data_IF_416678075147
#
_entry.id   IF_416678075147
#
_cell.length_a   1.000
_cell.length_b   1.000
_cell.length_c   1.000
_cell.angle_alpha   90.00
_cell.angle_beta   90.00
_cell.angle_gamma   90.00
#
_symmetry.space_group_name_H-M   'P 1'
#
loop_
_entity.id
_entity.type
_entity.pdbx_description
1 polymer ?
#
# COMPACT_ATOMS: atom_id res chain seq x y z
N UNK A 1 -36.77 13.49 -57.58
CA UNK A 1 -38.11 13.58 -57.48
C UNK A 1 -37.95 14.17 -56.38
N UNK A 2 -37.83 15.47 -55.04
CA UNK A 2 -39.31 16.32 -55.22
C UNK A 2 -39.98 15.39 -54.05
N UNK A 3 -40.07 15.76 -53.25
CA UNK A 3 -40.45 17.46 -52.15
C UNK A 3 -40.08 16.98 -50.70
N UNK A 4 -39.71 18.33 -49.77
CA UNK A 4 -40.03 19.68 -49.73
C UNK A 4 -41.06 19.66 -48.72
N UNK A 5 -40.57 20.12 -47.48
CA UNK A 5 -41.45 21.03 -46.69
C UNK A 5 -40.42 21.13 -45.23
N UNK A 6 -39.73 21.63 -44.81
CA UNK A 6 -40.26 23.20 -44.54
C UNK A 6 -40.52 23.53 -43.19
N UNK A 7 -39.64 24.05 -42.17
CA UNK A 7 -40.68 24.72 -41.18
C UNK A 7 -39.63 25.27 -40.35
N UNK A 8 -38.31 26.54 -40.34
CA UNK A 8 -38.35 27.41 -39.78
C UNK A 8 -38.93 27.56 -38.09
N UNK A 9 -37.47 28.15 -37.54
CA UNK A 9 -36.92 28.91 -36.19
C UNK A 9 -37.79 28.81 -35.04
N UNK A 10 -37.04 28.63 -34.22
CA UNK A 10 -36.88 29.37 -33.41
C UNK A 10 -35.32 28.94 -32.57
N UNK A 11 -34.30 30.24 -32.86
CA UNK A 11 -33.53 30.65 -32.37
C UNK A 11 -33.54 31.24 -30.59
N UNK A 12 -33.06 30.44 -29.67
CA UNK A 12 -33.40 31.10 -28.56
C UNK A 12 -32.20 30.64 -27.87
N UNK A 13 -31.16 32.22 -27.69
CA UNK A 13 -30.24 32.94 -27.31
C UNK A 13 -30.40 32.31 -25.97
N UNK A 14 -30.01 31.07 -25.40
CA UNK A 14 -29.62 31.06 -23.79
C UNK A 14 -27.92 31.61 -23.46
N UNK A 15 -28.64 33.15 -23.03
CA UNK A 15 -27.31 33.85 -22.59
C UNK A 15 -26.51 33.04 -20.89
N UNK A 16 -25.77 32.14 -21.47
CA UNK A 16 -25.10 31.64 -20.46
C UNK A 16 -24.89 33.10 -19.22
N UNK A 17 -25.41 32.93 -18.06
CA UNK A 17 -24.87 34.04 -16.63
C UNK A 17 -23.37 33.70 -16.23
N UNK A 18 -22.88 34.64 -16.92
CA UNK A 18 -21.55 35.04 -16.28
C UNK A 18 -21.18 34.73 -14.60
N UNK A 19 -21.24 34.05 -14.23
CA UNK A 19 -22.18 33.46 -12.47
C UNK A 19 -20.47 34.61 -11.87
N UNK A 20 -20.66 35.83 -11.80
CA UNK A 20 -19.18 36.92 -11.35
C UNK A 20 -19.84 36.98 -9.91
N UNK A 21 -18.91 36.35 -9.01
CA UNK A 21 -19.09 36.35 -7.46
C UNK A 21 -20.07 35.46 -6.56
N UNK A 22 -19.09 34.30 -5.91
CA UNK A 22 -19.24 33.98 -4.82
C UNK A 22 -18.21 34.19 -3.95
N UNK A 23 -18.28 35.35 -3.11
CA UNK A 23 -17.73 35.57 -2.04
C UNK A 23 -16.97 34.76 -1.48
N UNK A 24 -15.51 35.39 -1.61
CA UNK A 24 -14.59 34.03 -0.37
C UNK A 24 -15.32 33.77 0.98
N UNK A 25 -15.61 32.70 0.76
CA UNK A 25 -15.29 32.05 2.22
C UNK A 25 -13.95 32.15 2.57
N UNK A 26 -14.05 31.85 3.73
CA UNK A 26 -12.56 31.79 4.40
C UNK A 26 -12.01 30.29 4.33
N UNK A 27 -11.64 30.04 2.96
CA UNK A 27 -11.41 28.63 3.14
C UNK A 27 -9.79 28.16 3.59
N UNK A 28 -10.20 27.18 4.59
CA UNK A 28 -9.23 26.95 5.46
C UNK A 28 -8.14 26.25 4.57
N UNK A 29 -6.74 26.71 5.22
CA UNK A 29 -5.58 26.44 4.11
C UNK A 29 -6.04 24.85 4.44
N UNK A 30 -5.34 24.21 3.21
CA UNK A 30 -5.01 22.87 3.22
C UNK A 30 -3.63 22.20 4.09
N UNK A 31 -3.51 21.63 4.80
CA UNK A 31 -2.19 21.26 4.92
C UNK A 31 -1.99 19.85 4.83
N UNK A 32 -0.71 19.26 4.86
CA UNK A 32 0.08 18.18 4.73
C UNK A 32 -0.79 16.84 5.31
N UNK A 33 -1.45 17.47 6.54
CA UNK A 33 -2.28 16.70 7.52
C UNK A 33 -3.72 16.12 6.70
N UNK A 34 -4.72 17.18 6.42
CA UNK A 34 -5.74 17.06 5.44
C UNK A 34 -5.79 16.11 4.08
N UNK A 35 -4.26 15.83 3.55
CA UNK A 35 -4.26 15.29 2.23
C UNK A 35 -3.83 13.80 2.73
N UNK A 36 -3.04 13.88 3.78
CA UNK A 36 -3.04 12.47 4.42
C UNK A 36 -4.12 11.55 4.98
N UNK A 37 -5.39 12.77 5.50
CA UNK A 37 -6.84 11.92 6.55
C UNK A 37 -7.15 11.15 6.01
N UNK A 38 -7.66 11.03 4.53
CA UNK A 38 -8.28 9.97 3.65
C UNK A 38 -7.59 9.01 3.28
N UNK A 39 -6.40 9.43 2.83
CA UNK A 39 -5.15 8.06 1.88
C UNK A 39 -5.77 6.76 2.14
N UNK A 40 -6.32 6.21 2.97
CA UNK A 40 -6.34 4.98 3.87
C UNK A 40 -7.81 4.36 3.38
N UNK A 41 -8.54 5.03 3.28
CA UNK A 41 -10.12 5.08 2.87
C UNK A 41 -10.42 5.06 1.32
N UNK A 42 -9.33 5.90 0.96
CA UNK A 42 -9.81 6.43 -0.95
C UNK A 42 -8.80 6.08 -1.59
N UNK A 43 -7.64 5.97 -1.55
CA UNK A 43 -6.17 5.64 -2.13
C UNK A 43 -6.78 3.96 -2.93
N UNK A 44 -6.89 4.11 -4.56
CA UNK A 44 -7.18 2.80 -4.97
C UNK A 44 -6.22 2.03 -4.56
N UNK A 45 -4.92 2.03 -4.63
CA UNK A 45 -4.02 1.31 -4.66
C UNK A 45 -3.60 0.77 -3.19
N UNK A 46 -3.61 1.57 -1.65
CA UNK A 46 -4.14 0.93 -0.20
C UNK A 46 -5.39 0.40 -0.78
N UNK A 47 -6.41 1.03 -0.58
CA UNK A 47 -7.84 -0.24 -0.83
C UNK A 47 -7.88 -1.59 -1.45
N UNK A 48 -6.72 -1.46 -2.66
CA UNK A 48 -6.30 -2.76 -3.04
C UNK A 48 -5.52 -3.27 -2.23
N UNK A 49 -4.89 -3.53 -1.82
CA UNK A 49 -3.76 -4.01 -0.96
C UNK A 49 -4.69 -4.61 0.39
N UNK A 50 -5.45 -3.33 0.58
CA UNK A 50 -6.47 -4.12 2.00
C UNK A 50 -7.09 -5.16 1.69
N UNK A 51 -7.84 -5.34 0.34
CA UNK A 51 -8.33 -6.48 -0.18
C UNK A 51 -8.01 -7.42 -0.18
N UNK A 52 -6.35 -7.38 -0.60
CA UNK A 52 -5.13 -8.92 -0.47
C UNK A 52 -5.48 -9.48 0.86
N UNK A 53 -5.58 -8.70 1.48
CA UNK A 53 -5.49 -9.14 3.51
C UNK A 53 -6.72 -10.05 3.54
N UNK A 54 -7.85 -8.74 2.76
CA UNK A 54 -9.36 -9.90 2.97
C UNK A 54 -9.26 -11.05 2.41
N UNK A 55 -8.46 -11.06 1.03
CA UNK A 55 -8.62 -12.64 0.80
C UNK A 55 -7.64 -13.39 1.26
N UNK A 56 -6.92 -12.78 1.95
CA UNK A 56 -6.10 -13.72 2.85
C UNK A 56 -6.95 -14.67 4.26
N UNK A 57 -7.48 -13.72 4.49
CA UNK A 57 -8.39 -13.82 5.49
C UNK A 57 -9.41 -15.15 5.30
N UNK A 58 -9.93 -14.99 3.97
CA UNK A 58 -10.70 -15.84 3.74
C UNK A 58 -9.53 -17.48 3.17
N UNK A 59 -8.33 -17.00 2.54
CA UNK A 59 -7.58 -18.69 2.07
C UNK A 59 -7.29 -19.29 3.94
N UNK A 60 -7.16 -18.18 4.74
CA UNK A 60 -6.80 -19.02 6.37
C UNK A 60 -8.52 -19.88 6.61
N UNK A 61 -9.41 -18.82 6.23
CA UNK A 61 -10.94 -19.68 6.49
C UNK A 61 -11.02 -21.22 5.52
N UNK A 62 -10.50 -21.07 4.40
CA UNK A 62 -10.74 -21.97 3.58
C UNK A 62 -9.67 -23.56 4.17
N UNK A 63 -8.29 -22.70 4.24
CA UNK A 63 -7.74 -24.11 4.53
C UNK A 63 -7.74 -24.40 5.81
N UNK A 64 -8.79 -23.76 7.21
CA UNK A 64 -9.14 -24.35 8.19
C UNK A 64 -10.09 -25.56 7.60
N UNK A 65 -10.73 -25.47 6.69
CA UNK A 65 -11.68 -26.26 6.60
C UNK A 65 -11.63 -28.12 6.20
N UNK A 66 -10.21 -27.87 6.02
CA UNK A 66 -9.35 -29.40 6.13
C UNK A 66 -9.81 -30.06 7.07
N UNK A 67 -9.84 -29.19 8.74
CA UNK A 67 -10.44 -29.70 10.12
C UNK A 67 -11.90 -29.79 10.40
N UNK A 68 -13.14 -29.60 9.24
CA UNK A 68 -14.51 -29.81 9.17
C UNK A 68 -14.50 -30.97 9.29
N UNK A 69 -15.86 -30.89 10.31
CA UNK A 69 -16.72 -31.75 10.26
C UNK A 69 -17.25 -32.48 8.97
N UNK A 70 -16.91 -34.03 8.36
CA UNK A 70 -17.79 -34.10 7.30
C UNK A 70 -17.89 -35.86 7.71
N UNK A 71 -19.30 -35.54 6.57
CA UNK A 71 -19.90 -36.89 6.67
C UNK A 71 -19.77 -37.33 5.31
N UNK A 72 -19.13 -38.57 5.15
CA UNK A 72 -19.08 -39.82 4.04
C UNK A 72 -19.75 -40.52 4.23
N UNK A 73 -19.95 -40.85 3.01
CA UNK A 73 -20.81 -41.68 3.00
C UNK A 73 -20.67 -42.90 1.68
N UNK A 74 -20.37 -44.73 1.76
CA UNK A 74 -20.02 -45.20 0.61
C UNK A 74 -21.37 -46.28 0.59
N UNK A 75 -21.70 -46.76 -0.60
CA UNK A 75 -22.70 -47.92 -0.99
C UNK A 75 -22.06 -48.67 -2.04
N UNK A 76 -21.70 -49.96 -2.19
CA UNK A 76 -21.56 -51.19 -2.54
C UNK A 76 -22.05 -52.28 -2.99
N UNK A 77 -22.22 -52.49 -3.89
CA UNK A 77 -23.29 -53.63 -4.80
C UNK A 77 -22.25 -54.75 -5.02
N UNK A 78 -22.52 -55.76 -4.68
CA UNK A 78 -21.90 -56.76 -5.44
C UNK A 78 -22.70 -57.79 -5.73
N UNK A 79 -22.33 -58.40 -7.16
CA UNK A 79 -23.59 -59.02 -8.04
C UNK A 79 -23.03 -60.16 -8.54
N UNK A 80 -23.53 -61.42 -8.78
CA UNK A 80 -22.80 -62.92 -9.49
C UNK A 80 -22.93 -63.97 -8.12
N UNK A 81 -22.26 -64.53 -8.47
CA UNK A 81 -22.40 -65.39 -7.17
C UNK A 81 -22.54 -65.47 -5.61
N UNK A 82 -22.19 -63.99 -5.15
CA UNK A 82 -22.62 -63.97 -4.00
C UNK A 82 -23.23 -62.51 -4.13
N UNK A 83 -24.74 -62.33 -3.61
CA UNK A 83 -25.22 -60.66 -4.25
C UNK A 83 -24.77 -59.72 -2.80
N UNK A 84 -24.11 -59.07 -2.51
CA UNK A 84 -24.39 -58.27 -1.40
C UNK A 84 -24.44 -56.78 -1.31
N UNK A 85 -25.06 -56.02 -0.66
CA UNK A 85 -25.01 -54.56 -0.03
C UNK A 85 -24.52 -54.37 0.97
N UNK A 86 -23.73 -53.20 0.68
CA UNK A 86 -23.64 -52.70 2.41
C UNK A 86 -23.42 -51.26 2.11
N UNK A 87 -24.19 -50.66 2.68
CA UNK A 87 -23.97 -48.95 3.36
C UNK A 87 -23.05 -48.58 4.53
N UNK A 88 -22.06 -47.66 3.74
CA UNK A 88 -21.54 -47.01 5.36
C UNK A 88 -21.21 -45.80 5.60
N UNK A 89 -22.20 -45.18 6.30
CA UNK A 89 -22.00 -43.37 6.53
C UNK A 89 -21.17 -43.12 7.85
N UNK A 90 -20.35 -42.41 7.79
CA UNK A 90 -19.30 -42.07 8.81
C UNK A 90 -19.54 -40.22 8.83
N UNK A 91 -19.35 -39.64 10.45
CA UNK A 91 -18.64 -38.69 10.62
C UNK A 91 -17.55 -38.85 10.61
N UNK A 92 -16.79 -37.67 9.88
CA UNK A 92 -15.36 -37.69 9.96
C UNK A 92 -14.96 -35.92 10.76
N UNK A 93 -14.13 -36.20 11.71
CA UNK A 93 -13.28 -35.17 12.26
C UNK A 93 -11.90 -34.78 12.11
N UNK A 94 -11.13 -34.27 11.13
CA UNK A 94 -9.68 -34.43 11.40
C UNK A 94 -9.59 -33.02 12.54
N UNK A 95 -8.23 -33.33 13.12
CA UNK A 95 -8.22 -32.09 14.25
C UNK A 95 -6.82 -32.03 14.00
N UNK A 96 -6.25 -30.59 14.35
CA UNK A 96 -4.86 -30.05 13.96
C UNK A 96 -4.17 -30.64 15.78
N UNK A 97 -4.67 -31.38 15.91
CA UNK A 97 -3.72 -31.83 17.40
C UNK A 97 -3.18 -32.97 17.02
N UNK A 98 -1.74 -33.31 16.77
CA UNK A 98 -1.04 -34.16 16.42
C UNK A 98 -1.23 -35.32 14.89
N UNK A 99 -2.16 -34.32 14.18
CA UNK A 99 -2.23 -34.71 13.40
C UNK A 99 -3.54 -35.82 13.25
N UNK A 100 -4.44 -36.08 14.70
CA UNK A 100 -5.42 -36.85 15.03
C UNK A 100 -6.61 -36.54 14.28
N UNK A 101 -7.48 -37.74 13.84
CA UNK A 101 -8.77 -37.54 13.23
C UNK A 101 -9.84 -38.60 14.33
N UNK A 102 -11.21 -38.24 14.40
CA UNK A 102 -11.93 -39.33 14.96
C UNK A 102 -13.29 -39.10 14.11
N UNK A 103 -13.86 -40.61 14.25
CA UNK A 103 -15.12 -40.57 13.32
C UNK A 103 -16.37 -41.53 14.25
N UNK A 104 -17.54 -41.02 13.73
CA UNK A 104 -18.27 -42.03 14.50
C UNK A 104 -19.31 -42.50 13.20
N UNK A 105 -19.96 -43.62 13.21
CA UNK A 105 -20.52 -44.25 11.65
C UNK A 105 -21.32 -44.94 12.24
N UNK A 106 -22.30 -45.37 10.84
CA UNK A 106 -23.22 -46.93 10.83
C UNK A 106 -23.04 -47.40 9.91
N UNK A 107 -23.00 -48.67 9.75
CA UNK A 107 -23.24 -49.77 8.77
C UNK A 107 -23.57 -50.55 8.57
N UNK A 108 -24.36 -50.54 7.35
CA UNK A 108 -25.54 -51.83 7.22
C UNK A 108 -25.01 -52.93 6.10
N UNK A 109 -25.10 -54.10 6.22
CA UNK A 109 -24.66 -54.95 4.89
C UNK A 109 -26.15 -56.13 5.16
N UNK A 110 -25.99 -56.72 3.68
CA UNK A 110 -27.60 -57.21 3.53
C UNK A 110 -26.92 -58.07 2.33
N UNK A 111 -27.64 -59.85 2.22
CA UNK A 111 -27.32 -60.42 1.04
C UNK A 111 -26.60 -61.74 1.67
N UNK A 112 -26.05 -62.50 1.02
CA UNK A 112 -25.38 -63.88 0.97
C UNK A 112 -23.49 -63.17 0.64
N UNK A 113 -23.35 -63.43 2.23
CA UNK A 113 -21.73 -63.33 2.48
C UNK A 113 -21.31 -64.45 2.26
N UNK A 114 -19.69 -65.28 1.64
CA UNK A 114 -18.77 -65.93 1.67
C UNK A 114 -18.88 -66.02 3.21
N UNK A 115 -18.66 -67.33 3.71
CA UNK A 115 -18.08 -67.69 5.24
C UNK A 115 -16.64 -66.99 5.67
N UNK A 116 -15.73 -66.45 4.59
CA UNK A 116 -14.56 -65.59 4.65
C UNK A 116 -14.80 -64.24 4.91
N UNK A 117 -15.97 -64.08 4.47
CA UNK A 117 -16.32 -62.34 4.81
C UNK A 117 -17.42 -61.93 6.05
N UNK A 118 -17.46 -63.24 6.67
CA UNK A 118 -18.19 -62.91 7.82
C UNK A 118 -18.01 -61.54 8.46
N UNK A 119 -16.71 -61.05 8.61
CA UNK A 119 -16.43 -59.45 9.48
C UNK A 119 -17.23 -58.63 8.75
N UNK A 120 -17.08 -58.34 7.34
CA UNK A 120 -18.31 -57.49 6.09
C UNK A 120 -19.63 -57.95 6.45
N UNK A 121 -19.90 -58.79 7.50
CA UNK A 121 -21.33 -59.38 7.35
C UNK A 121 -21.83 -58.14 8.71
N UNK A 122 -23.19 -57.68 8.50
CA UNK A 122 -23.78 -56.92 9.88
C UNK A 122 -24.81 -57.92 11.14
N UNK A 123 -25.20 -57.63 11.83
CA UNK A 123 -26.82 -57.88 12.02
C UNK A 123 -27.96 -57.30 11.09
N UNK A 124 -29.15 -57.61 11.09
CA UNK A 124 -30.28 -56.85 10.75
C UNK A 124 -30.01 -55.17 11.09
N UNK A 125 -29.91 -55.41 11.91
CA UNK A 125 -30.00 -54.01 12.49
C UNK A 125 -28.82 -52.91 12.69
N UNK A 126 -28.09 -53.13 11.72
CA UNK A 126 -26.51 -52.51 11.24
C UNK A 126 -25.65 -52.55 13.15
N UNK A 127 -24.51 -52.00 12.21
CA UNK A 127 -23.40 -51.68 13.60
C UNK A 127 -23.08 -50.27 13.59
N UNK A 128 -22.98 -49.75 15.01
CA UNK A 128 -22.40 -48.68 15.16
C UNK A 128 -21.26 -49.05 15.46
N UNK A 129 -20.10 -47.34 14.74
CA UNK A 129 -18.42 -47.65 15.04
C UNK A 129 -18.07 -46.04 15.21
N UNK A 130 -17.14 -46.19 16.48
CA UNK A 130 -16.48 -44.82 16.68
C UNK A 130 -15.14 -45.29 16.82
N UNK A 131 -14.27 -44.29 16.30
CA UNK A 131 -12.71 -44.72 16.26
C UNK A 131 -12.00 -43.25 16.41
N UNK A 132 -10.60 -43.39 16.48
CA UNK A 132 -9.55 -42.94 16.04
C UNK A 132 -8.45 -43.26 15.31
N UNK A 133 -7.89 -42.40 14.87
CA UNK A 133 -6.58 -42.20 13.90
C UNK A 133 -5.51 -41.49 14.67
N UNK A 134 -4.59 -41.96 15.21
CA UNK A 134 -3.07 -41.00 15.46
C UNK A 134 -2.30 -41.49 14.81
N UNK A 135 -1.38 -40.43 13.62
CA UNK A 135 -0.02 -40.97 13.31
C UNK A 135 0.72 -40.91 14.36
N UNK A 136 1.86 -41.45 14.66
CA UNK A 136 2.73 -41.81 15.20
C UNK A 136 4.52 -40.98 14.89
N UNK A 137 4.58 -40.68 13.69
CA UNK A 137 5.79 -40.99 13.60
C UNK A 137 5.10 -39.33 11.86
N UNK A 138 5.13 -39.59 10.53
CA UNK A 138 4.76 -39.35 9.70
C UNK A 138 3.42 -38.41 10.03
N UNK A 139 3.58 -37.53 9.43
CA UNK A 139 1.98 -36.58 9.91
C UNK A 139 1.86 -36.34 11.48
N UNK A 140 2.67 -36.27 12.28
CA UNK A 140 2.66 -35.93 13.95
C UNK A 140 2.83 -34.83 14.04
N UNK A 141 4.09 -34.17 13.52
CA UNK A 141 4.52 -32.93 13.68
C UNK A 141 3.83 -31.93 12.84
N UNK A 142 3.99 -32.32 11.49
CA UNK A 142 3.47 -31.48 10.59
C UNK A 142 2.69 -32.31 9.26
N UNK A 143 1.64 -32.00 8.61
CA UNK A 143 1.17 -33.00 7.46
C UNK A 143 0.59 -31.82 6.47
N UNK A 144 -0.28 -32.16 5.45
CA UNK A 144 -0.24 -30.95 4.22
C UNK A 144 -1.17 -30.27 4.85
N UNK A 145 -2.50 -30.27 6.10
CA UNK A 145 -3.19 -29.25 5.99
C UNK A 145 -3.18 -28.71 7.36
N UNK A 146 -2.41 -28.75 8.10
CA UNK A 146 -1.63 -28.17 9.04
C UNK A 146 -0.24 -27.35 8.36
N UNK A 147 0.53 -27.74 7.21
CA UNK A 147 1.01 -26.89 6.36
C UNK A 147 0.13 -25.70 5.74
N UNK A 148 -0.61 -25.99 5.02
CA UNK A 148 -1.52 -24.81 4.48
C UNK A 148 -2.46 -24.18 5.61
N UNK A 149 -2.59 -24.44 6.46
CA UNK A 149 -2.93 -23.35 7.56
C UNK A 149 -2.08 -22.87 7.99
N UNK A 150 -0.95 -22.94 8.09
CA UNK A 150 0.76 -22.21 8.77
C UNK A 150 0.74 -21.21 7.43
N UNK A 151 0.59 -22.08 6.61
CA UNK A 151 1.16 -20.98 5.28
C UNK A 151 -0.06 -19.58 4.51
N UNK A 152 -0.70 -20.24 5.07
CA UNK A 152 -2.27 -18.65 4.82
C UNK A 152 -1.98 -17.91 5.97
N UNK A 153 -2.10 -18.15 6.74
CA UNK A 153 -1.39 -17.43 8.20
C UNK A 153 -0.20 -16.24 7.98
N UNK A 154 0.84 -16.76 7.37
CA UNK A 154 1.89 -16.35 7.33
C UNK A 154 1.87 -15.54 6.04
N UNK A 155 0.91 -15.90 5.00
CA UNK A 155 0.69 -15.30 3.87
C UNK A 155 -0.08 -13.97 4.10
N UNK A 156 -1.24 -13.78 4.86
CA UNK A 156 -1.80 -12.75 5.32
C UNK A 156 -0.64 -11.70 5.80
N UNK A 157 -0.01 -12.26 6.48
CA UNK A 157 0.96 -11.11 7.01
C UNK A 157 2.57 -10.85 6.22
N UNK A 158 2.82 -11.46 4.98
CA UNK A 158 3.19 -11.15 3.87
C UNK A 158 2.40 -9.94 3.32
N UNK A 159 0.92 -9.86 2.87
CA UNK A 159 -0.16 -9.33 2.25
C UNK A 159 -0.27 -7.86 3.29
N UNK A 160 0.15 -8.27 4.59
CA UNK A 160 0.12 -7.09 5.39
C UNK A 160 1.67 -5.88 5.45
N UNK A 161 2.82 -6.74 5.13
CA UNK A 161 3.56 -6.34 5.03
C UNK A 161 3.86 -5.15 3.33
N UNK A 162 3.12 -5.73 2.27
CA UNK A 162 2.87 -4.75 1.27
C UNK A 162 2.01 -4.00 1.08
N UNK A 163 0.85 -4.41 1.76
CA UNK A 163 -0.12 -3.01 1.82
C UNK A 163 1.22 -1.51 2.93
N UNK A 164 1.95 -2.20 3.86
CA UNK A 164 2.58 -0.97 4.38
C UNK A 164 3.69 -0.85 3.64
N UNK A 165 4.73 -1.47 2.47
CA UNK A 165 5.08 -0.76 1.34
C UNK A 165 4.00 0.30 0.61
N UNK A 166 3.39 -0.51 0.05
CA UNK A 166 2.77 0.25 -0.84
C UNK A 166 2.18 2.15 0.07
N UNK A 167 1.80 1.86 1.34
CA UNK A 167 1.19 2.93 2.05
C UNK A 167 2.88 4.16 2.01
N UNK A 168 4.04 3.58 2.45
CA UNK A 168 5.57 4.64 2.22
C UNK A 168 5.57 4.67 1.04
N UNK A 169 4.94 4.38 0.10
CA UNK A 169 4.69 5.19 -1.56
C UNK A 169 4.02 5.89 -1.38
N UNK A 170 2.67 5.53 -0.91
CA UNK A 170 1.70 6.75 -1.38
C UNK A 170 1.69 8.21 -0.43
N UNK A 171 2.36 7.51 0.48
CA UNK A 171 2.35 8.85 1.60
C UNK A 171 3.58 9.58 1.18
N UNK A 172 4.64 9.22 0.87
CA UNK A 172 6.06 10.59 -0.35
C UNK A 172 5.11 10.87 -1.08
N UNK A 173 4.99 10.01 -2.26
CA UNK A 173 4.53 11.21 -3.07
C UNK A 173 2.98 11.46 -2.70
N UNK A 174 2.59 11.72 -2.35
CA UNK A 174 1.38 12.45 -1.60
C UNK A 174 2.07 13.95 -1.01
N UNK A 175 3.41 13.46 0.05
CA UNK A 175 3.75 14.61 0.22
C UNK A 175 4.59 15.09 -0.61
N UNK A 176 5.39 14.80 -1.53
CA UNK A 176 6.03 15.42 -2.78
C UNK A 176 5.00 16.24 -3.52
N UNK A 177 3.91 15.73 -4.51
CA UNK A 177 2.39 16.81 -4.81
C UNK A 177 2.20 17.45 -4.25
N UNK A 178 1.86 17.48 -2.64
CA UNK A 178 1.65 18.71 -2.27
C UNK A 178 2.64 19.80 -2.16
N UNK A 179 4.00 19.43 -2.18
CA UNK A 179 5.21 20.87 -1.44
C UNK A 179 5.22 21.36 -3.01
N UNK A 180 5.28 20.55 -4.16
CA UNK A 180 5.03 20.49 -5.24
C UNK A 180 4.02 21.90 -5.94
N UNK A 181 2.91 21.69 -4.71
CA UNK A 181 1.55 22.35 -5.33
C UNK A 181 1.82 23.74 -4.76
N UNK A 182 2.24 23.81 -3.54
CA UNK A 182 2.63 25.04 -2.45
C UNK A 182 3.52 25.96 -3.42
N UNK A 183 4.30 25.12 -3.48
CA UNK A 183 5.76 25.61 -4.46
C UNK A 183 5.36 26.68 -5.36
N UNK A 184 4.63 26.10 -6.59
CA UNK A 184 4.00 26.88 -7.60
C UNK A 184 2.90 27.87 -6.98
N UNK A 185 1.96 28.04 -5.84
CA UNK A 185 1.59 29.21 -5.36
C UNK A 185 2.50 30.05 -4.57
N UNK A 186 3.50 29.64 -4.17
CA UNK A 186 4.55 30.44 -3.72
C UNK A 186 5.45 31.19 -5.39
N UNK A 187 5.31 30.66 -6.03
CA UNK A 187 5.95 31.22 -7.27
C UNK A 187 5.31 32.22 -8.06
N UNK A 188 3.77 31.81 -7.81
CA UNK A 188 2.61 33.19 -9.18
C UNK A 188 2.97 34.12 -8.01
N UNK A 189 2.99 33.90 -6.65
CA UNK A 189 2.82 34.87 -5.93
C UNK A 189 3.84 35.94 -6.27
N UNK A 190 5.32 35.68 -6.41
CA UNK A 190 6.63 36.04 -6.44
C UNK A 190 6.22 37.01 -7.93
N UNK A 191 5.82 36.52 -8.44
CA UNK A 191 5.34 37.26 -10.34
C UNK A 191 4.89 37.86 -9.98
N UNK A 192 3.76 37.93 -9.34
CA UNK A 192 2.20 38.52 -9.32
C UNK A 192 3.06 40.05 -8.87
N UNK A 193 3.99 40.07 -7.38
CA UNK A 193 4.42 41.30 -7.19
C UNK A 193 5.25 41.79 -7.57
N UNK A 194 6.11 41.33 -9.11
CA UNK A 194 6.92 41.81 -9.56
C UNK A 194 6.50 42.74 -11.00
N UNK A 195 4.86 42.07 -11.44
CA UNK A 195 4.19 42.58 -12.51
C UNK A 195 3.26 43.74 -11.65
N UNK A 196 2.83 43.87 -10.78
CA UNK A 196 2.78 44.86 -9.79
C UNK A 196 3.53 45.95 -9.62
N UNK A 197 4.98 45.65 -9.32
CA UNK A 197 5.77 46.79 -9.06
C UNK A 197 6.03 47.19 -10.33
N UNK A 198 5.95 46.76 -11.68
CA UNK A 198 6.34 47.18 -13.14
C UNK A 198 5.27 48.07 -13.42
N UNK A 199 4.05 47.14 -13.41
CA UNK A 199 2.75 48.54 -13.84
C UNK A 199 2.78 50.07 -12.91
N UNK A 200 3.04 49.53 -11.30
CA UNK A 200 2.85 51.03 -10.74
C UNK A 200 3.58 52.03 -11.35
N UNK A 201 5.21 51.50 -11.45
CA UNK A 201 6.12 52.12 -12.11
C UNK A 201 5.90 52.73 -13.52
N UNK A 202 5.27 52.31 -14.34
CA UNK A 202 4.59 52.93 -15.74
C UNK A 202 4.26 53.95 -15.90
N UNK A 203 3.07 54.33 -14.62
CA UNK A 203 2.58 55.27 -14.34
C UNK A 203 3.21 56.94 -13.46
N UNK A 204 4.87 56.29 -13.09
CA UNK A 204 5.56 57.22 -12.41
C UNK A 204 6.42 57.70 -13.56
N UNK A 205 6.86 56.94 -14.73
CA UNK A 205 7.63 56.45 -16.19
C UNK A 205 7.03 58.29 -16.55
N UNK A 206 5.91 57.41 -17.22
CA UNK A 206 4.57 58.28 -18.30
C UNK A 206 5.18 59.59 -17.37
N UNK A 207 4.82 60.04 -16.42
CA UNK A 207 4.50 61.67 -15.42
C UNK A 207 5.85 62.16 -15.48
N UNK A 208 7.40 61.23 -15.58
CA UNK A 208 8.38 62.14 -16.06
C UNK A 208 8.77 62.25 -17.17
N UNK A 209 8.56 61.43 -18.34
CA UNK A 209 8.89 61.49 -19.30
C UNK A 209 7.42 62.73 -20.00
N UNK A 210 6.11 63.14 -19.79
CA UNK A 210 5.27 64.13 -20.03
C UNK A 210 6.05 65.61 -19.52
N UNK A 211 7.03 65.39 -18.13
CA UNK A 211 7.80 66.39 -17.96
C UNK A 211 8.86 67.13 -18.46
N UNK A 212 9.72 65.83 -19.40
CA UNK A 212 10.63 65.99 -19.56
C UNK A 212 11.83 65.61 -18.91
N UNK A 213 11.56 65.01 -17.76
CA UNK A 213 13.01 64.64 -17.03
C UNK A 213 13.45 63.33 -17.14
N UNK A 214 13.22 62.46 -18.19
CA UNK A 214 13.91 61.07 -19.04
C UNK A 214 13.24 61.08 -19.71
N UNK A 215 14.26 60.26 -20.86
CA UNK A 215 13.66 59.88 -22.28
C UNK A 215 12.16 59.18 -22.51
N UNK A 216 11.63 59.24 -23.47
CA UNK A 216 10.32 58.57 -23.98
C UNK A 216 11.07 56.87 -23.90
N UNK A 217 12.29 56.66 -24.06
CA UNK A 217 12.23 55.37 -24.84
C UNK A 217 12.38 54.49 -23.39
N UNK A 218 12.02 54.88 -22.03
CA UNK A 218 12.43 54.21 -20.77
C UNK A 218 11.14 53.92 -20.67
N UNK A 219 10.12 54.54 -21.45
CA UNK A 219 8.44 53.67 -21.12
C UNK A 219 8.15 52.51 -22.07
N UNK A 220 9.06 52.37 -23.27
CA UNK A 220 8.73 51.23 -24.10
C UNK A 220 9.90 50.15 -23.33
N UNK A 221 11.01 50.29 -22.63
CA UNK A 221 11.64 49.65 -22.08
C UNK A 221 10.85 49.01 -20.86
N UNK A 222 10.12 49.55 -20.32
CA UNK A 222 9.13 49.57 -19.20
C UNK A 222 7.44 48.54 -19.81
N UNK A 223 7.37 48.71 -20.73
CA UNK A 223 6.20 48.40 -21.24
C UNK A 223 6.62 46.37 -21.36
N UNK A 224 7.86 46.80 -22.33
CA UNK A 224 8.55 45.18 -22.39
C UNK A 224 8.86 44.34 -21.10
N UNK A 225 9.13 44.99 -20.07
CA UNK A 225 9.08 43.97 -18.58
C UNK A 225 7.53 43.77 -18.33
N UNK A 226 6.71 44.61 -18.50
CA UNK A 226 5.41 44.19 -17.94
C UNK A 226 4.81 43.07 -19.08
N UNK A 227 4.66 43.21 -20.33
CA UNK A 227 4.72 41.95 -21.17
C UNK A 227 5.36 40.78 -20.61
N UNK A 228 6.89 40.79 -20.16
CA UNK A 228 7.54 39.42 -19.92
C UNK A 228 7.07 39.15 -18.41
N UNK A 229 6.78 39.79 -17.64
CA UNK A 229 5.86 39.60 -16.34
C UNK A 229 4.58 39.08 -16.55
N UNK A 230 3.92 39.30 -17.64
CA UNK A 230 2.80 39.05 -17.74
C UNK A 230 2.71 37.13 -18.08
N UNK A 231 3.99 37.07 -19.11
CA UNK A 231 4.22 35.52 -19.65
C UNK A 231 4.69 35.18 -18.54
N UNK A 232 5.01 35.33 -17.77
CA UNK A 232 5.54 34.61 -16.68
C UNK A 232 4.62 34.35 -15.40
N UNK A 233 3.84 35.24 -15.08
CA UNK A 233 2.60 35.02 -14.76
C UNK A 233 1.43 33.77 -14.98
N UNK A 234 1.23 33.75 -16.58
CA UNK A 234 0.60 32.76 -16.93
C UNK A 234 1.36 31.48 -17.06
N UNK A 235 2.73 31.27 -17.20
CA UNK A 235 3.78 30.53 -16.99
C UNK A 235 3.37 29.91 -15.73
N UNK A 236 3.29 31.08 -14.65
CA UNK A 236 2.95 30.49 -13.31
C UNK A 236 1.63 29.36 -12.69
N UNK A 237 0.48 30.37 -13.45
CA UNK A 237 -0.86 29.99 -12.77
C UNK A 237 -1.22 28.63 -13.78
N UNK A 238 -0.14 28.33 -15.24
CA UNK A 238 -0.41 26.84 -15.51
C UNK A 238 0.11 25.81 -15.14
N UNK A 239 1.62 26.33 -14.03
CA UNK A 239 2.15 25.41 -13.05
C UNK A 239 1.14 25.23 -12.02
N UNK A 240 0.49 26.41 -11.25
CA UNK A 240 -0.19 26.29 -10.50
C UNK A 240 -1.46 25.22 -10.40
N UNK A 241 -2.14 25.47 -11.51
CA UNK A 241 -3.16 24.45 -12.55
C UNK A 241 -2.85 22.71 -12.23
N UNK A 242 -1.51 23.00 -13.14
CA UNK A 242 -0.91 21.60 -12.94
C UNK A 242 -0.57 20.76 -11.60
N UNK A 243 -0.19 21.46 -10.90
CA UNK A 243 0.49 21.15 -9.36
C UNK A 243 -1.07 20.82 -8.58
N UNK A 244 -1.55 21.48 -8.76
CA UNK A 244 -3.40 20.96 -8.14
C UNK A 244 -3.88 20.05 -8.64
N UNK A 245 -4.13 19.91 -10.11
CA UNK A 245 -4.01 18.26 -10.67
C UNK A 245 -3.64 17.07 -10.10
N UNK A 246 -2.57 17.28 -10.26
CA UNK A 246 -1.92 16.03 -9.60
C UNK A 246 -1.76 15.48 -8.07
N UNK A 247 -2.10 16.87 -7.06
CA UNK A 247 -2.47 16.61 -5.75
C UNK A 247 -3.58 16.27 -5.73
N UNK A 248 -4.87 16.57 -6.85
CA UNK A 248 -6.27 15.67 -6.68
C UNK A 248 -5.95 14.24 -6.83
N UNK A 249 -5.00 13.96 -7.16
CA UNK A 249 -5.06 12.29 -7.02
C UNK A 249 -4.84 11.74 -5.71
N UNK A 250 -4.25 12.34 -4.96
CA UNK A 250 -4.08 12.22 -3.58
C UNK A 250 -5.23 12.62 -2.60
N UNK A 251 -5.53 14.12 -2.53
CA UNK A 251 -6.45 15.15 -2.17
C UNK A 251 -7.24 14.44 -2.37
N UNK A 252 -8.42 13.76 -1.84
CA UNK A 252 -9.70 13.06 -1.87
C UNK A 252 -10.76 13.06 -1.04
N UNK A 253 -11.85 13.36 -0.86
CA UNK A 253 -13.35 12.98 -0.58
C UNK A 253 -13.44 12.03 0.52
N UNK A 254 -14.34 11.61 1.23
CA UNK A 254 -14.64 10.58 2.07
C UNK A 254 -15.11 9.45 1.34
N UNK A 255 -15.79 9.83 -0.12
CA UNK A 255 -16.61 8.95 -1.53
C UNK A 255 -15.57 8.88 -2.31
N UNK A 256 -14.22 9.11 -2.23
CA UNK A 256 -12.94 8.28 -3.18
C UNK A 256 -13.23 9.98 -4.19
N UNK A 257 -14.00 10.70 -4.36
CA UNK A 257 -13.79 11.54 -4.90
C UNK A 257 -12.52 12.54 -5.09
N UNK A 258 -11.89 12.68 -6.47
CA UNK A 258 -10.57 13.89 -6.51
C UNK A 258 -11.32 15.21 -6.24
N UNK A 259 -10.08 15.98 -5.12
CA UNK A 259 -10.55 17.37 -4.97
C UNK A 259 -9.34 18.12 -5.53
N UNK A 260 -9.90 19.26 -6.50
CA UNK A 260 -8.71 20.10 -7.20
C UNK A 260 -8.77 21.50 -5.83
N UNK A 261 -7.30 21.24 -5.45
CA UNK A 261 -7.08 22.75 -4.29
C UNK A 261 -7.41 24.23 -5.03
N UNK A 262 -7.65 24.91 -4.55
CA UNK A 262 -7.92 26.30 -4.96
C UNK A 262 -6.62 27.12 -4.74
N UNK A 263 -6.65 28.07 -5.08
CA UNK A 263 -5.39 28.93 -4.92
C UNK A 263 -5.36 29.49 -3.28
N UNK A 264 -6.44 29.91 -3.13
CA UNK A 264 -7.28 30.88 -1.58
C UNK A 264 -7.06 29.80 -0.40
N UNK A 265 -6.74 28.41 -0.83
CA UNK A 265 -6.09 27.44 0.07
C UNK A 265 -5.15 27.10 0.49
N UNK A 266 -4.30 27.59 -0.63
CA UNK A 266 -2.92 27.35 -0.10
C UNK A 266 -2.42 28.19 0.92
N UNK A 267 -1.06 27.08 1.97
CA UNK A 267 -0.52 27.66 3.32
C UNK A 267 -0.08 28.67 2.89
N UNK A 268 0.14 29.90 4.17
CA UNK A 268 1.07 30.71 3.88
C UNK A 268 2.40 30.49 3.74
N UNK A 269 3.26 29.70 3.99
CA UNK A 269 4.50 29.09 3.03
C UNK A 269 4.54 28.17 3.57
N UNK A 270 6.22 27.43 3.69
CA UNK A 270 6.64 26.58 3.94
C UNK A 270 6.70 26.42 5.53
N UNK A 271 6.82 25.64 6.54
CA UNK A 271 6.97 25.08 7.75
C UNK A 271 8.27 25.45 7.72
N UNK A 272 8.87 25.74 9.37
CA UNK A 272 10.48 26.07 9.72
C UNK A 272 11.28 24.54 9.54
N UNK A 273 12.03 24.70 8.50
CA UNK A 273 13.38 23.29 8.65
C UNK A 273 13.43 22.76 10.06
N UNK A 274 13.89 21.91 10.23
CA UNK A 274 14.59 21.16 11.05
C UNK A 274 15.45 20.33 10.64
N UNK A 275 16.76 20.93 11.43
CA UNK A 275 17.97 19.62 11.05
C UNK A 275 17.80 18.53 11.80
N UNK A 276 18.19 17.80 11.09
CA UNK A 276 18.67 16.43 11.84
C UNK A 276 19.80 16.15 12.40
N UNK A 277 19.96 15.22 13.90
CA UNK A 277 21.36 15.24 14.04
C UNK A 277 21.55 13.55 13.66
N UNK A 278 22.84 13.51 14.02
CA UNK A 278 23.58 12.30 14.57
C UNK A 278 22.94 11.04 14.89
N UNK A 279 22.57 11.06 16.12
CA UNK A 279 21.50 10.39 17.21
C UNK A 279 20.94 9.81 16.36
N UNK A 280 19.36 10.81 16.20
CA UNK A 280 18.33 10.82 15.54
C UNK A 280 18.27 9.64 14.57
N UNK A 281 19.49 9.78 13.77
CA UNK A 281 19.42 9.61 12.31
C UNK A 281 19.79 8.09 12.51
N UNK A 282 20.74 7.66 13.49
CA UNK A 282 21.03 6.42 13.55
C UNK A 282 19.92 5.58 14.13
N UNK A 283 19.66 6.42 15.46
CA UNK A 283 18.33 5.73 16.03
C UNK A 283 17.20 4.87 15.13
N UNK A 284 16.53 6.37 14.02
CA UNK A 284 16.04 5.79 13.27
C UNK A 284 16.13 5.04 11.98
N UNK A 285 17.68 5.06 11.29
CA UNK A 285 18.57 4.05 10.71
C UNK A 285 18.17 2.54 11.49
N UNK A 286 18.34 2.17 12.52
CA UNK A 286 18.00 1.22 13.22
C UNK A 286 16.69 0.64 13.58
N UNK A 287 16.03 1.22 13.43
CA UNK A 287 14.40 1.25 13.03
C UNK A 287 13.83 0.69 11.82
N UNK A 288 14.83 0.90 10.51
CA UNK A 288 14.03 1.28 9.83
C UNK A 288 14.50 -0.17 9.25
N UNK A 289 16.13 -0.76 9.12
CA UNK A 289 16.55 -1.93 9.20
C UNK A 289 15.96 -3.15 9.99
N UNK A 290 15.12 -3.00 10.70
CA UNK A 290 14.33 -3.82 11.30
C UNK A 290 12.79 -4.08 11.40
N UNK A 291 11.93 -2.91 10.88
CA UNK A 291 11.06 -2.44 10.61
C UNK A 291 10.76 -2.12 9.10
N UNK A 292 11.17 -2.01 8.06
CA UNK A 292 11.04 -2.27 6.85
C UNK A 292 10.23 -3.05 5.97
N UNK A 293 9.00 -2.94 5.66
CA UNK A 293 7.84 -4.07 5.33
C UNK A 293 8.87 -4.99 4.27
N UNK A 294 9.55 -4.76 3.41
CA UNK A 294 10.07 -5.22 2.55
C UNK A 294 11.50 -6.36 2.89
N UNK A 295 11.75 -6.45 3.98
CA UNK A 295 12.75 -7.14 5.07
C UNK A 295 11.89 -8.41 6.03
N UNK A 296 10.72 -7.94 6.68
CA UNK A 296 9.59 -8.83 6.76
C UNK A 296 9.09 -9.47 5.92
N UNK A 297 8.77 -9.05 4.86
CA UNK A 297 8.29 -9.80 3.83
C UNK A 297 9.09 -11.17 3.51
N UNK A 298 10.38 -10.75 3.13
CA UNK A 298 11.31 -11.95 2.68
C UNK A 298 12.12 -12.44 4.15
N UNK A 299 11.65 -12.47 5.78
CA UNK A 299 11.70 -12.88 6.65
C UNK A 299 10.49 -14.22 6.41
N UNK A 300 9.53 -13.83 6.19
CA UNK A 300 8.00 -14.35 6.30
C UNK A 300 8.06 -15.63 5.04
N UNK A 301 8.99 -15.11 3.66
CA UNK A 301 9.32 -15.85 2.70
C UNK A 301 10.02 -16.90 3.60
N UNK A 302 10.93 -16.84 3.98
CA UNK A 302 11.96 -18.04 4.36
C UNK A 302 11.37 -18.67 5.46
N UNK A 303 10.43 -18.20 6.21
CA UNK A 303 9.57 -18.78 7.23
C UNK A 303 8.73 -20.28 6.56
N UNK A 304 7.81 -19.27 5.18
CA UNK A 304 7.66 -20.65 4.32
C UNK A 304 8.23 -21.69 4.09
N UNK A 305 8.91 -21.48 3.59
CA UNK A 305 10.29 -22.38 2.84
C UNK A 305 10.98 -22.99 3.99
N UNK A 306 10.73 -22.58 5.36
CA UNK A 306 10.85 -23.49 6.11
C UNK A 306 10.01 -24.47 6.65
N UNK A 307 8.92 -23.83 6.82
CA UNK A 307 7.84 -24.84 7.25
C UNK A 307 7.56 -26.05 6.08
N UNK A 308 7.72 -25.38 4.60
CA UNK A 308 7.96 -26.72 3.73
C UNK A 308 8.66 -27.67 3.78
N UNK A 309 10.15 -27.58 4.63
CA UNK A 309 11.23 -28.26 4.84
C UNK A 309 10.73 -29.23 5.56
N UNK A 310 10.69 -28.63 6.53
CA UNK A 310 10.43 -29.14 7.73
C UNK A 310 8.82 -30.53 7.44
N UNK A 311 8.29 -30.09 6.31
CA UNK A 311 6.86 -31.04 5.72
C UNK A 311 7.79 -32.06 4.68
N UNK A 312 8.71 -31.84 3.96
CA UNK A 312 9.48 -32.82 3.00
C UNK A 312 9.79 -33.71 3.86
N UNK A 313 11.00 -33.21 4.79
CA UNK A 313 11.43 -34.13 5.63
C UNK A 313 10.64 -35.35 6.61
N UNK A 314 9.39 -34.40 7.46
CA UNK A 314 8.24 -35.05 7.32
C UNK A 314 7.88 -36.06 6.64
N UNK A 315 7.52 -35.72 5.58
CA UNK A 315 7.14 -37.25 4.25
C UNK A 315 7.86 -38.42 3.82
N UNK A 316 9.28 -38.15 4.29
CA UNK A 316 10.43 -38.81 3.74
C UNK A 316 10.64 -40.06 4.78
N UNK A 317 10.04 -39.69 6.26
CA UNK A 317 9.83 -41.23 7.20
C UNK A 317 8.79 -42.01 7.09
N UNK A 318 8.59 -43.31 7.56
CA UNK A 318 7.43 -43.78 7.50
C UNK A 318 6.50 -43.53 8.16
N UNK A 319 5.38 -43.38 7.71
CA UNK A 319 3.70 -43.15 7.90
C UNK A 319 3.87 -44.75 9.12
N UNK A 320 3.16 -44.46 10.26
CA UNK A 320 2.93 -45.14 11.26
C UNK A 320 1.51 -44.79 12.18
N UNK A 321 0.26 -45.12 11.95
CA UNK A 321 -1.12 -44.89 12.55
C UNK A 321 -1.53 -45.84 13.26
N UNK A 322 -1.70 -45.74 14.68
CA UNK A 322 -2.50 -46.19 15.53
C UNK A 322 -4.07 -46.12 15.21
N UNK A 323 -4.76 -46.97 14.92
CA UNK A 323 -6.40 -46.95 14.65
C UNK A 323 -7.03 -47.77 15.94
N UNK A 324 -7.58 -46.96 16.90
CA UNK A 324 -8.39 -47.65 17.56
C UNK A 324 -10.12 -47.56 17.48
N UNK A 325 -10.31 -48.67 17.24
CA UNK A 325 -12.06 -48.62 17.03
C UNK A 325 -12.92 -49.19 18.24
N UNK A 326 -14.43 -48.43 18.20
CA UNK A 326 -15.14 -50.16 18.89
C UNK A 326 -16.47 -49.73 18.18
N UNK A 327 -16.91 -51.27 18.10
CA UNK A 327 -18.11 -51.28 17.13
C UNK A 327 -19.03 -52.21 18.23
N UNK A 328 -20.56 -52.21 17.78
CA UNK A 328 -21.78 -53.03 18.06
C UNK A 328 -22.31 -53.05 17.41
N UNK A 329 -22.95 -53.93 17.11
CA UNK A 329 -24.46 -54.35 16.74
C UNK A 329 -25.86 -54.04 17.36
N UNK A 330 -26.69 -53.39 16.48
CA UNK A 330 -27.77 -52.80 17.36
C UNK A 330 -28.67 -53.78 18.03
N UNK A 331 -28.57 -55.19 16.73
CA UNK A 331 -29.96 -55.86 17.31
C UNK A 331 -29.29 -57.30 17.10
N UNK A 332 -29.90 -58.17 17.58
CA UNK A 332 -29.01 -59.72 17.84
C UNK A 332 -29.79 -60.58 16.73
N UNK A 333 -28.97 -60.90 15.79
CA UNK A 333 -28.72 -61.74 15.05
C UNK A 333 -28.45 -63.12 14.82
N UNK A 334 -28.31 -63.31 13.60
CA UNK A 334 -27.63 -65.08 13.47
C UNK A 334 -26.25 -64.91 14.04
N UNK A 335 -25.77 -64.01 14.17
CA UNK A 335 -24.32 -63.81 14.59
C UNK A 335 -24.25 -63.36 15.49
N UNK A 336 -23.62 -63.82 16.80
CA UNK A 336 -23.25 -63.80 17.92
C UNK A 336 -22.33 -61.77 18.08
N UNK A 337 -22.60 -60.80 18.04
CA UNK A 337 -22.18 -59.79 17.91
C UNK A 337 -22.45 -58.87 18.14
N UNK A 338 -23.58 -58.83 19.48
CA UNK A 338 -24.16 -57.83 20.52
C UNK A 338 -23.61 -57.47 21.76
N UNK A 339 -21.91 -58.20 22.08
CA UNK A 339 -20.97 -57.52 22.60
C UNK A 339 -20.49 -55.87 22.29
N UNK A 340 -20.04 -55.16 22.75
CA UNK A 340 -18.88 -54.26 22.02
C UNK A 340 -17.45 -55.14 21.68
N UNK A 341 -17.66 -54.89 20.64
CA UNK A 341 -15.83 -55.34 19.72
C UNK A 341 -15.15 -53.87 20.35
N UNK A 342 -13.53 -54.55 20.15
CA UNK A 342 -12.52 -53.50 20.58
C UNK A 342 -11.57 -53.83 19.51
N UNK A 343 -11.32 -52.58 18.66
CA UNK A 343 -10.28 -53.26 17.60
C UNK A 343 -8.97 -51.98 17.71
N UNK A 344 -7.98 -52.79 17.15
CA UNK A 344 -6.74 -52.18 17.71
C UNK A 344 -5.71 -52.63 16.71
N UNK A 345 -5.38 -51.66 15.52
CA UNK A 345 -4.67 -51.49 14.02
C UNK A 345 -3.68 -50.96 14.32
N UNK A 346 -2.29 -51.26 13.38
CA UNK A 346 -1.54 -50.58 13.45
C UNK A 346 -1.34 -50.56 12.42
N UNK A 347 -1.47 -49.37 11.05
CA UNK A 347 -1.33 -49.10 9.90
C UNK A 347 -0.35 -48.65 9.62
N UNK A 348 0.87 -48.66 8.43
CA UNK A 348 1.95 -48.50 8.13
C UNK A 348 2.55 -48.01 6.83
N UNK A 349 2.82 -47.52 6.28
CA UNK A 349 3.42 -46.93 4.82
C UNK A 349 4.68 -46.81 4.72
N UNK A 350 5.82 -47.52 4.78
CA UNK A 350 7.38 -47.23 4.49
C UNK A 350 8.02 -47.11 2.73
N UNK A 351 8.45 -45.72 2.78
CA UNK A 351 8.78 -45.48 1.58
C UNK A 351 10.24 -46.17 1.58
N UNK A 352 10.35 -46.84 0.49
CA UNK A 352 11.80 -47.68 0.28
C UNK A 352 12.92 -46.60 -0.92
N UNK A 353 12.23 -45.64 -1.28
CA UNK A 353 12.90 -44.67 -2.21
C UNK A 353 11.83 -43.52 -1.78
N UNK A 354 12.95 -42.18 -1.68
CA UNK A 354 12.52 -41.03 -0.97
C UNK A 354 12.84 -39.99 -2.23
N UNK A 355 13.10 -40.21 -3.46
CA UNK A 355 14.00 -39.05 -4.51
C UNK A 355 12.87 -37.94 -4.79
N UNK A 356 11.30 -38.02 -4.71
CA UNK A 356 10.73 -37.09 -4.87
C UNK A 356 10.95 -36.23 -3.28
N UNK A 357 11.07 -36.70 -2.49
CA UNK A 357 11.03 -36.03 -0.96
C UNK A 357 12.49 -35.39 -1.31
N UNK A 358 13.33 -35.63 -1.74
CA UNK A 358 14.83 -35.11 -1.81
C UNK A 358 15.23 -34.48 -2.28
N UNK A 359 14.33 -34.37 -3.57
CA UNK A 359 14.54 -33.35 -4.27
C UNK A 359 13.82 -31.98 -3.97
N UNK A 360 12.63 -32.29 -3.27
CA UNK A 360 11.96 -31.71 -2.65
C UNK A 360 12.62 -30.47 -1.56
N UNK A 361 13.01 -31.09 -0.47
CA UNK A 361 14.07 -31.19 0.61
C UNK A 361 15.11 -29.87 -0.53
N UNK A 362 15.98 -30.50 -1.02
CA UNK A 362 17.18 -29.72 -1.79
C UNK A 362 16.75 -28.42 -2.17
N UNK A 363 15.76 -28.42 -3.31
CA UNK A 363 15.19 -27.29 -3.80
C UNK A 363 14.96 -26.17 -2.60
N UNK A 364 13.76 -26.95 -1.58
CA UNK A 364 13.56 -25.99 -0.54
C UNK A 364 14.90 -25.20 0.12
N UNK A 365 15.45 -26.04 0.32
CA UNK A 365 17.14 -25.94 1.22
C UNK A 365 17.37 -24.60 0.21
N UNK A 366 17.66 -24.73 -0.86
CA UNK A 366 18.57 -23.88 -1.73
C UNK A 366 18.08 -22.21 -2.22
N UNK A 367 16.54 -22.72 -1.42
CA UNK A 367 15.56 -21.80 -2.09
C UNK A 367 15.47 -20.78 -0.73
N UNK A 368 15.90 -21.07 0.65
CA UNK A 368 15.97 -20.67 1.70
C UNK A 368 17.61 -20.06 1.77
N UNK A 369 18.26 -20.59 0.73
CA UNK A 369 19.55 -20.03 0.67
C UNK A 369 19.59 -18.62 -0.44
N UNK A 370 18.92 -18.54 -1.00
CA UNK A 370 18.44 -17.69 -1.96
C UNK A 370 17.82 -16.43 -1.51
N UNK A 371 17.21 -16.72 -0.47
CA UNK A 371 16.20 -16.04 0.19
C UNK A 371 17.30 -14.97 1.41
N UNK A 372 18.17 -15.60 1.88
CA UNK A 372 18.92 -15.13 2.90
C UNK A 372 20.14 -14.27 2.20
N UNK A 373 20.45 -14.42 1.10
CA UNK A 373 21.13 -13.84 0.29
C UNK A 373 19.97 -12.15 -0.20
N UNK A 374 19.08 -12.92 -0.87
CA UNK A 374 18.36 -11.68 -1.03
C UNK A 374 17.98 -10.62 -0.20
N UNK A 375 17.60 -11.28 1.45
CA UNK A 375 17.66 -10.68 2.73
C UNK A 375 18.57 -9.54 2.87
N UNK A 376 20.42 -10.19 2.73
CA UNK A 376 21.75 -9.36 2.62
C UNK A 376 21.77 -8.20 1.92
N UNK A 377 20.99 -8.42 0.91
CA UNK A 377 21.63 -7.52 -0.34
C UNK A 377 19.79 -6.57 0.06
N UNK A 378 18.87 -6.62 0.33
CA UNK A 378 17.82 -5.35 0.71
C UNK A 378 18.30 -5.17 1.94
N UNK A 379 18.72 -5.72 3.01
CA UNK A 379 20.14 -4.63 4.27
C UNK A 379 20.58 -3.70 3.91
N UNK A 380 21.90 -4.23 2.82
CA UNK A 380 22.75 -3.16 2.09
C UNK A 380 21.92 -2.06 1.51
N UNK A 381 20.97 -2.77 0.61
CA UNK A 381 20.16 -1.50 -0.02
C UNK A 381 19.49 -0.46 0.99
N UNK A 382 18.95 -1.18 1.86
CA UNK A 382 18.36 0.32 2.61
C UNK A 382 19.40 1.15 3.29
N UNK A 383 20.49 0.16 4.00
CA UNK A 383 21.79 1.06 4.27
C UNK A 383 21.96 1.80 3.51
N UNK A 384 21.91 1.80 2.00
CA UNK A 384 22.26 2.84 1.22
C UNK A 384 21.29 4.00 1.21
N UNK A 385 19.66 3.92 0.68
CA UNK A 385 18.88 4.79 0.81
C UNK A 385 18.99 5.69 2.16
N UNK A 386 19.00 5.19 3.74
CA UNK A 386 18.92 5.61 4.38
C UNK A 386 20.10 6.90 4.34
N UNK A 387 21.33 6.55 3.85
CA UNK A 387 22.25 7.03 4.17
C UNK A 387 22.33 8.57 2.63
N UNK A 388 21.74 7.93 1.92
CA UNK A 388 21.27 8.84 0.68
C UNK A 388 20.50 9.70 0.52
N UNK A 389 19.50 9.43 1.88
CA UNK A 389 18.60 10.03 1.97
C UNK A 389 18.90 11.76 3.31
N UNK A 390 19.57 11.08 3.81
CA UNK A 390 20.70 12.02 4.91
C UNK A 390 20.87 12.93 4.08
N UNK A 391 22.11 12.85 3.31
CA UNK A 391 22.69 13.28 2.55
C UNK A 391 22.39 13.96 1.30
N UNK A 392 21.28 14.14 0.79
CA UNK A 392 19.92 14.86 0.28
C UNK A 392 19.55 15.98 0.82
N UNK A 393 18.91 15.04 2.43
CA UNK A 393 18.18 16.45 3.13
C UNK A 393 19.10 17.27 3.52
N UNK A 394 20.40 16.77 4.13
CA UNK A 394 21.66 17.85 4.87
C UNK A 394 22.26 18.65 3.33
N UNK A 395 22.04 18.29 1.85
CA UNK A 395 22.55 18.87 1.16
C UNK A 395 21.37 19.86 0.84
N UNK A 396 19.98 19.61 0.71
CA UNK A 396 19.16 20.53 0.33
C UNK A 396 18.59 21.64 1.97
N UNK A 397 19.12 21.44 2.69
CA UNK A 397 19.08 22.73 3.98
C UNK A 397 20.16 23.15 3.96
N UNK A 398 21.14 22.94 3.37
CA UNK A 398 22.68 23.57 3.02
C UNK A 398 22.55 24.52 2.06
N UNK A 399 22.21 24.19 1.15
CA UNK A 399 21.37 24.99 0.02
C UNK A 399 20.66 26.08 0.45
N UNK A 400 19.61 25.71 0.79
CA UNK A 400 18.34 26.44 1.40
C UNK A 400 18.92 27.56 2.01
N UNK A 401 19.93 27.26 2.94
CA UNK A 401 20.33 28.56 4.11
C UNK A 401 21.35 29.66 3.30
N UNK A 402 21.93 28.76 2.16
CA UNK A 402 22.84 29.82 1.21
C UNK A 402 22.04 30.54 0.13
N UNK A 403 20.80 30.17 -0.23
CA UNK A 403 19.91 30.94 -0.93
C UNK A 403 18.78 31.82 -0.11
N UNK A 404 18.99 31.44 0.91
CA UNK A 404 18.22 32.66 2.51
C UNK A 404 19.04 33.69 2.51
N UNK A 405 20.29 33.32 2.47
CA UNK A 405 21.69 34.43 2.72
C UNK A 405 21.64 35.95 1.55
N UNK A 406 21.72 34.69 0.56
CA UNK A 406 21.63 35.48 -1.13
C UNK A 406 20.32 36.39 -1.46
N UNK A 407 19.57 36.07 -1.09
CA UNK A 407 18.10 36.51 -1.14
C UNK A 407 18.06 38.45 -0.17
N UNK A 408 18.46 38.07 0.65
CA UNK A 408 18.54 39.33 1.78
C UNK A 408 19.81 40.39 1.08
N UNK A 409 20.77 39.61 0.90
CA UNK A 409 21.71 41.01 -0.40
C UNK A 409 20.95 41.16 -1.67
N UNK A 410 20.62 40.25 -2.40
CA UNK A 410 19.98 40.59 -3.94
C UNK A 410 18.99 42.11 -3.40
N UNK A 411 17.96 41.62 -2.38
CA UNK A 411 16.75 42.36 -2.00
C UNK A 411 17.57 43.74 -1.68
N UNK A 412 18.51 43.76 -0.85
CA UNK A 412 18.80 45.24 -0.61
C UNK A 412 19.86 45.63 -1.69
N UNK A 413 20.00 44.92 -2.63
CA UNK A 413 20.94 45.49 -3.66
C UNK A 413 19.70 46.33 -4.55
N UNK A 414 18.72 45.76 -4.88
CA UNK A 414 17.32 46.20 -5.75
C UNK A 414 16.55 47.21 -4.73
N UNK A 415 16.88 47.36 -3.78
CA UNK A 415 16.08 48.36 -3.00
C UNK A 415 17.19 49.86 -2.59
N UNK A 416 18.92 49.04 -3.06
CA UNK A 416 19.40 50.66 -2.60
C UNK A 416 19.31 51.06 -4.47
N UNK A 417 19.23 50.25 -5.03
CA UNK A 417 19.55 50.86 -6.46
C UNK A 417 18.20 51.40 -7.42
N UNK A 418 17.02 51.04 -6.64
CA UNK A 418 15.70 51.82 -6.60
C UNK A 418 15.57 53.09 -6.38
N UNK A 419 16.70 53.25 -4.74
CA UNK A 419 16.62 54.65 -4.16
C UNK A 419 17.78 55.61 -5.06
N UNK A 420 18.52 55.35 -5.38
CA UNK A 420 19.53 55.79 -6.72
C UNK A 420 18.90 56.24 -7.89
N UNK A 421 17.83 55.74 -8.20
CA UNK A 421 17.33 55.79 -9.57
C UNK A 421 16.02 57.15 -9.34
N UNK A 422 15.22 56.71 -7.73
CA UNK A 422 14.54 58.19 -7.62
C UNK A 422 15.44 59.17 -7.34
N UNK A 423 16.57 59.09 -6.65
CA UNK A 423 17.59 60.42 -6.91
C UNK A 423 18.03 61.05 -8.28
N UNK A 424 18.09 60.42 -9.14
CA UNK A 424 18.74 60.19 -10.20
C UNK A 424 19.74 60.39 -10.64
N UNK A 425 20.41 59.34 -9.64
CA UNK A 425 21.88 58.69 -9.74
C UNK A 425 22.06 56.73 -10.38
N UNK A 426 20.61 56.67 -11.14
CA UNK A 426 20.87 55.58 -11.59
C UNK A 426 20.00 55.58 -13.29
N UNK A 427 19.79 54.61 -13.61
CA UNK A 427 18.85 54.81 -15.02
C UNK A 427 18.14 53.65 -14.86
N UNK A 428 16.58 53.22 -15.22
CA UNK A 428 15.79 52.23 -15.25
C UNK A 428 16.45 50.57 -15.45
N UNK A 429 17.18 50.62 -16.52
CA UNK A 429 17.51 49.64 -16.94
C UNK A 429 18.46 48.48 -15.87
N UNK A 430 19.50 49.37 -14.88
CA UNK A 430 20.10 48.93 -14.11
C UNK A 430 18.76 48.75 -12.56
N UNK A 431 18.15 49.01 -12.84
CA UNK A 431 16.68 49.07 -11.51
C UNK A 431 16.43 47.65 -11.91
N UNK A 432 16.06 47.78 -13.14
CA UNK A 432 15.38 46.29 -14.03
C UNK A 432 16.11 45.04 -13.83
N UNK A 433 17.70 45.21 -13.92
CA UNK A 433 18.65 44.22 -13.72
C UNK A 433 18.23 43.60 -12.54
N UNK A 434 18.32 44.50 -11.36
CA UNK A 434 18.85 44.63 -9.82
C UNK A 434 17.14 43.71 -8.88
N UNK A 435 16.05 44.12 -10.01
CA UNK A 435 15.33 43.78 -9.26
C UNK A 435 14.75 42.25 -10.19
N UNK A 436 14.80 41.89 -11.21
CA UNK A 436 15.30 40.37 -11.98
C UNK A 436 15.63 39.85 -11.59
N UNK A 437 17.24 40.06 -11.22
CA UNK A 437 18.28 39.29 -10.38
C UNK A 437 17.98 38.69 -8.42
N UNK A 438 16.88 39.74 -8.34
CA UNK A 438 16.47 39.72 -6.89
C UNK A 438 15.37 38.49 -7.07
N UNK A 439 14.35 38.52 -8.00
CA UNK A 439 13.60 37.69 -8.44
C UNK A 439 13.45 36.40 -8.74
N UNK A 440 14.99 36.24 -9.48
CA UNK A 440 15.15 35.12 -10.20
C UNK A 440 16.00 34.56 -8.57
N UNK A 441 16.68 34.75 -7.62
CA UNK A 441 16.66 34.76 -6.34
C UNK A 441 15.74 34.22 -5.43
N UNK A 442 14.70 35.29 -5.54
CA UNK A 442 13.51 34.20 -4.86
C UNK A 442 12.77 33.09 -5.50
N UNK A 443 12.75 33.17 -6.81
CA UNK A 443 12.15 31.84 -7.93
C UNK A 443 13.61 30.85 -7.29
N UNK A 444 14.54 30.96 -7.13
CA UNK A 444 15.41 29.58 -6.42
C UNK A 444 15.27 29.50 -5.39
N UNK A 445 14.73 30.30 -4.25
CA UNK A 445 14.55 29.85 -3.10
C UNK A 445 13.21 29.19 -2.56
N UNK A 446 12.51 29.55 -4.02
CA UNK A 446 10.81 28.51 -3.46
C UNK A 446 11.72 27.04 -4.14
N UNK A 447 12.22 27.15 -5.27
CA UNK A 447 13.05 25.95 -5.39
C UNK A 447 13.64 25.05 -4.15
N UNK A 448 14.68 25.66 -3.89
CA UNK A 448 15.50 25.41 -2.54
C UNK A 448 14.92 24.78 -1.50
N UNK A 449 13.57 25.59 -0.94
CA UNK A 449 12.53 25.10 -0.06
C UNK A 449 11.54 23.55 -0.34
N UNK A 450 11.29 23.34 -1.76
CA UNK A 450 10.71 22.61 -2.29
C UNK A 450 11.30 21.60 -2.19
N UNK A 451 12.39 21.37 -2.60
CA UNK A 451 13.42 20.36 -2.65
C UNK A 451 13.85 19.81 -1.30
N UNK A 452 14.53 21.04 -0.25
CA UNK A 452 13.95 20.52 1.39
C UNK A 452 12.96 19.37 1.88
N UNK A 453 11.76 19.96 1.37
CA UNK A 453 10.71 19.57 2.19
C UNK A 453 10.51 18.08 1.42
N UNK A 454 10.46 18.20 -0.10
CA UNK A 454 10.67 16.19 -1.49
C UNK A 454 11.76 15.73 -0.51
N UNK A 455 13.23 16.07 0.18
CA UNK A 455 13.88 15.14 0.80
C UNK A 455 13.32 14.63 2.06
N UNK A 456 13.00 15.85 2.30
CA UNK A 456 12.54 15.32 3.87
C UNK A 456 11.19 14.37 3.69
N UNK A 457 10.18 14.55 3.16
CA UNK A 457 9.72 13.45 2.76
C UNK A 457 10.29 12.01 2.31
N UNK A 458 10.89 11.58 1.67
CA UNK A 458 11.79 10.72 0.98
C UNK A 458 12.47 9.78 2.16
N UNK A 459 13.12 10.88 3.10
CA UNK A 459 14.02 10.78 4.38
C UNK A 459 12.94 10.14 5.17
N UNK A 460 11.77 10.47 5.53
CA UNK A 460 10.60 10.02 6.33
C UNK A 460 9.79 8.79 6.18
N UNK A 461 10.01 8.17 4.55
CA UNK A 461 9.38 7.21 3.86
C UNK A 461 10.43 5.89 4.28
N UNK A 462 12.10 6.36 3.72
CA UNK A 462 13.29 5.91 3.74
C UNK A 462 13.40 4.85 5.26
N UNK A 463 12.96 6.03 6.25
CA UNK A 463 13.34 5.57 7.75
C UNK A 463 11.69 5.57 8.37
N UNK A 464 10.86 5.01 7.55
CA UNK A 464 9.29 4.38 7.77
C UNK A 464 8.56 5.14 8.85
N UNK A 465 9.15 6.33 8.66
CA UNK A 465 8.18 7.46 9.91
C UNK A 465 6.50 7.73 9.59
N UNK A 466 6.17 7.72 8.43
CA UNK A 466 4.79 7.40 8.30
C UNK A 466 3.92 6.57 8.54
N UNK A 467 4.40 5.39 8.94
CA UNK A 467 3.95 4.21 9.60
C UNK A 467 3.81 4.28 10.79
N UNK A 468 4.50 5.03 11.79
CA UNK A 468 4.67 5.35 12.82
C UNK A 468 4.08 6.52 13.66
N UNK A 469 2.93 6.71 12.97
CA UNK A 469 2.34 8.31 13.21
C UNK A 469 1.09 7.86 14.07
N UNK A 470 0.63 8.27 15.67
CA UNK A 470 -0.08 7.49 16.19
C UNK A 470 -1.72 7.65 15.01
N UNK A 471 -2.29 6.70 15.09
CA UNK A 471 -3.90 6.69 14.75
C UNK A 471 -4.58 7.86 15.26
N UNK A 472 -5.16 8.83 14.43
CA UNK A 472 -6.55 9.73 15.24
C UNK A 472 -6.96 8.34 15.83
N UNK A 473 -7.69 8.68 17.43
CA UNK A 473 -8.81 7.69 17.83
C UNK A 473 -10.06 7.89 16.81
N UNK A 474 -10.55 6.89 16.73
CA UNK A 474 -11.74 7.21 16.02
C UNK A 474 -12.69 7.96 16.17
N UNK A 475 -13.69 8.75 15.53
CA UNK A 475 -14.03 9.89 16.40
C UNK A 475 -15.70 9.04 16.60
N UNK A 476 -15.95 8.49 17.71
CA UNK A 476 -17.24 7.73 17.80
C UNK A 476 -17.52 8.80 17.97
N UNK A 477 -18.50 8.93 16.35
CA UNK A 477 -19.81 9.84 16.45
C UNK A 477 -21.22 8.96 17.18
N UNK A 478 -21.48 9.50 18.00
CA UNK A 478 -22.57 8.88 19.13
C UNK A 478 -24.00 9.23 17.87
#
# INVERSE_FOLDING_TARGET
MRKAAAAFLIATQLALPLQRGAVDENLASVGLSDVFTNLEDTFPVILLATREIRKAEFDILSAQGAFDLALRGSVNNTTGYYNTNRGEMNIVKPTPIWGTSFFAGYRLSQGDFPDYYTPRRTNPGGEIRFGGRIPIWRDRATDSDRLELKQSEINKTIAQNVLDEQKLSVYRDAAASYWNWVSAGKRRRIVGDLLKIAELRQDQIKRRVALGDIPAIELQENERAILARREQIAAAERLLQKSALYLSLYYRKSDGTMISPRDGQLPAGFPPEVAIDNSTFDADKQRALKNRPEIRRIENEIELERNALAFHENQRGPQIDLIIAGSRDIQQGTLRRDPWEAEFGVVFNVPLQTRKQDGKIGGTQTKIEILQQKLGYQRDKIHLEANDALIALENALKRLEIIKEEIQVADKLARAEKSRFDLGDSTLLIVNLREQAAAEVALRLVGAEVDYWIARAEYDAVLVKFLTAPKKPATTTN
#
